data_IF_343810413067
#
_entry.id   IF_343810413067
#
_cell.length_a   1.000
_cell.length_b   1.000
_cell.length_c   1.000
_cell.angle_alpha   90.00
_cell.angle_beta   90.00
_cell.angle_gamma   90.00
#
_symmetry.space_group_name_H-M   'P 1'
#
loop_
_entity.id
_entity.type
_entity.pdbx_description
1 polymer ?
#
# COMPACT_ATOMS: atom_id res chain seq x y z
N UNK A 1 30.84 14.94 -24.35
CA UNK A 1 29.78 14.66 -25.06
C UNK A 1 27.98 14.78 -24.40
N UNK A 2 27.50 15.80 -24.27
CA UNK A 2 26.40 15.20 -23.48
C UNK A 2 25.33 14.69 -23.53
N UNK A 3 25.29 13.62 -22.64
CA UNK A 3 24.35 12.76 -23.05
C UNK A 3 22.71 13.24 -23.01
N UNK A 4 22.08 12.82 -23.98
CA UNK A 4 20.53 13.30 -23.81
C UNK A 4 20.01 12.49 -23.12
N UNK A 5 19.51 12.51 -22.05
CA UNK A 5 18.71 11.79 -21.04
C UNK A 5 17.45 12.13 -21.63
N UNK A 6 16.05 11.31 -21.50
CA UNK A 6 14.88 11.91 -21.71
C UNK A 6 14.30 12.14 -20.50
N UNK A 7 13.82 12.93 -20.25
CA UNK A 7 12.99 13.39 -18.84
C UNK A 7 12.16 12.41 -18.19
N UNK A 8 11.98 11.35 -18.93
CA UNK A 8 10.91 9.85 -18.15
C UNK A 8 12.00 9.13 -17.98
N UNK A 9 12.92 9.18 -18.18
CA UNK A 9 14.18 7.95 -17.83
C UNK A 9 14.79 8.66 -16.18
N UNK A 10 14.83 10.09 -16.06
CA UNK A 10 15.39 10.24 -15.07
C UNK A 10 14.13 9.95 -14.06
N UNK A 11 13.21 10.31 -14.35
CA UNK A 11 11.81 10.26 -13.36
C UNK A 11 11.67 8.75 -12.84
N UNK A 12 11.82 8.15 -13.98
CA UNK A 12 11.73 6.34 -13.48
C UNK A 12 13.37 6.11 -12.37
N UNK A 13 14.01 6.73 -13.01
CA UNK A 13 15.08 5.95 -12.28
C UNK A 13 15.07 6.81 -11.02
N UNK A 14 14.29 7.84 -10.37
CA UNK A 14 14.08 8.23 -9.14
C UNK A 14 12.63 7.61 -8.24
N UNK A 15 11.94 7.02 -9.21
CA UNK A 15 10.81 6.89 -8.89
C UNK A 15 11.21 5.07 -8.18
N UNK A 16 12.29 4.28 -8.78
CA UNK A 16 13.04 3.28 -8.75
C UNK A 16 13.88 3.38 -7.45
N UNK A 17 14.57 4.58 -7.07
CA UNK A 17 15.29 4.61 -5.93
C UNK A 17 14.71 5.08 -5.03
N UNK A 18 13.63 5.69 -5.25
CA UNK A 18 12.76 6.03 -3.83
C UNK A 18 12.25 4.90 -3.40
N UNK A 19 11.51 4.02 -3.98
CA UNK A 19 10.93 2.68 -3.52
C UNK A 19 11.86 1.56 -2.87
N UNK A 20 13.01 1.51 -3.83
CA UNK A 20 13.86 0.63 -3.24
C UNK A 20 14.33 1.09 -2.20
N UNK A 21 14.77 2.74 -2.04
CA UNK A 21 14.55 2.66 -0.33
C UNK A 21 13.92 3.32 0.48
N UNK A 22 12.64 2.89 0.44
CA UNK A 22 11.61 2.76 1.18
C UNK A 22 11.25 1.21 1.90
N UNK A 23 11.38 0.27 0.97
CA UNK A 23 11.24 -1.22 0.91
C UNK A 23 12.39 -1.64 1.88
N UNK A 24 13.51 -1.10 1.90
CA UNK A 24 14.52 -1.12 3.05
C UNK A 24 14.51 -1.34 4.16
N UNK A 25 13.41 0.04 4.72
CA UNK A 25 12.88 -0.03 5.88
C UNK A 25 11.75 -0.75 5.97
N UNK A 26 11.10 -1.44 5.05
CA UNK A 26 9.72 -2.21 5.59
C UNK A 26 10.10 -3.39 6.30
N UNK A 27 9.69 -3.80 7.63
CA UNK A 27 9.30 -5.14 8.20
C UNK A 27 8.25 -6.28 7.17
N UNK A 28 8.92 -6.83 6.48
CA UNK A 28 7.94 -7.78 6.42
C UNK A 28 7.42 -8.68 7.31
N UNK A 29 7.90 -9.09 8.48
CA UNK A 29 7.01 -9.31 9.78
C UNK A 29 6.19 -8.86 9.96
N UNK A 30 6.10 -7.14 9.44
CA UNK A 30 4.98 -6.37 10.28
C UNK A 30 3.66 -6.67 8.76
N UNK A 31 4.23 -7.15 7.92
CA UNK A 31 3.10 -7.21 6.60
C UNK A 31 2.84 -8.34 6.92
N UNK A 32 3.09 -9.53 7.06
CA UNK A 32 2.40 -10.93 7.27
C UNK A 32 1.50 -10.81 8.62
N UNK A 33 2.25 -10.21 9.10
CA UNK A 33 0.86 -10.16 10.82
C UNK A 33 -0.40 -8.80 10.16
N UNK A 34 0.07 -7.63 9.68
CA UNK A 34 -1.24 -7.42 9.03
C UNK A 34 -2.18 -8.09 8.29
N UNK A 35 -1.60 -8.88 7.08
CA UNK A 35 -2.67 -9.62 6.59
C UNK A 35 -3.45 -10.41 7.14
N UNK A 36 -2.23 -11.01 8.15
CA UNK A 36 -3.22 -12.25 8.83
C UNK A 36 -4.63 -11.43 9.78
N UNK A 37 -4.26 -10.16 10.66
CA UNK A 37 -5.33 -9.58 11.35
C UNK A 37 -6.40 -9.32 10.18
N UNK A 38 -6.14 -8.90 9.24
CA UNK A 38 -6.91 -8.60 7.97
C UNK A 38 -7.86 -9.80 7.85
N UNK A 39 -7.42 -10.98 7.42
CA UNK A 39 -7.63 -12.29 6.74
C UNK A 39 -8.63 -12.56 7.59
N UNK A 40 -7.84 -12.87 9.03
CA UNK A 40 -8.91 -13.86 10.07
C UNK A 40 -10.14 -13.81 9.77
N UNK A 41 -10.59 -12.10 10.04
CA UNK A 41 -12.08 -11.90 10.26
C UNK A 41 -13.04 -12.32 9.39
N UNK A 42 -12.43 -12.55 8.18
CA UNK A 42 -12.82 -12.35 6.47
C UNK A 42 -12.91 -14.11 6.29
N UNK A 43 -12.14 -14.76 6.97
CA UNK A 43 -11.71 -15.65 6.48
C UNK A 43 -11.45 -17.13 8.05
N UNK A 44 -12.62 -17.16 8.55
CA UNK A 44 -11.94 -17.70 10.02
C UNK A 44 -11.93 -19.47 10.09
N UNK A 45 -11.86 -20.11 8.77
CA UNK A 45 -12.76 -21.63 8.67
C UNK A 45 -11.07 -21.69 7.47
N UNK A 46 -10.57 -21.47 6.57
CA UNK A 46 -10.00 -21.23 5.47
C UNK A 46 -8.31 -21.55 6.12
N UNK A 47 -7.64 -23.18 6.71
CA UNK A 47 -6.42 -23.17 7.09
C UNK A 47 -5.27 -23.73 5.80
N UNK A 48 -5.88 -23.52 4.66
CA UNK A 48 -4.88 -23.74 3.07
C UNK A 48 -4.94 -22.90 2.68
N UNK A 49 -5.73 -22.41 2.51
CA UNK A 49 -5.54 -21.24 1.02
C UNK A 49 -5.11 -19.95 1.22
N UNK A 50 -4.36 -19.58 2.49
CA UNK A 50 -4.38 -18.81 3.56
C UNK A 50 -2.82 -17.98 3.30
N UNK A 51 -2.16 -19.06 2.10
CA UNK A 51 -0.69 -18.49 1.56
C UNK A 51 -0.72 -18.19 0.17
N UNK A 52 -1.58 -18.27 -0.37
CA UNK A 52 -1.77 -17.32 -1.77
C UNK A 52 -2.38 -16.95 -1.84
N UNK A 53 -3.36 -16.52 -1.07
CA UNK A 53 -4.10 -15.31 -0.52
C UNK A 53 -3.48 -14.36 0.53
N UNK A 54 -2.65 -14.75 1.04
CA UNK A 54 -1.38 -13.95 2.09
C UNK A 54 -0.57 -13.43 0.85
N UNK A 55 0.24 -13.65 -0.28
CA UNK A 55 1.30 -13.54 -1.08
C UNK A 55 0.37 -12.48 -1.82
N UNK A 56 -0.84 -12.63 -1.97
CA UNK A 56 -1.32 -11.50 -2.93
C UNK A 56 -1.75 -10.01 -2.26
N UNK A 57 -2.17 -10.06 -0.74
CA UNK A 57 -2.37 -9.52 0.42
C UNK A 57 -0.66 -8.66 0.32
N UNK A 58 0.10 -9.36 0.39
CA UNK A 58 1.28 -8.43 0.90
C UNK A 58 1.83 -7.69 -0.24
N UNK A 59 1.22 -8.35 -1.48
CA UNK A 59 1.83 -6.92 -2.88
C UNK A 59 0.53 -5.58 -2.89
N UNK A 60 -0.36 -6.27 -2.14
CA UNK A 60 -1.39 -4.82 -2.14
C UNK A 60 -0.52 -4.09 -1.12
N UNK A 61 -0.44 -4.53 0.36
CA UNK A 61 0.17 -3.68 1.29
C UNK A 61 1.55 -3.09 0.92
N UNK A 62 2.47 -3.73 0.15
CA UNK A 62 3.24 -3.06 -0.07
C UNK A 62 3.11 -2.13 -1.32
N UNK A 63 2.47 -1.92 -2.43
CA UNK A 63 1.93 -1.12 -3.60
C UNK A 63 1.06 0.06 -2.36
N UNK A 64 0.80 -0.27 -1.61
CA UNK A 64 0.09 1.19 -0.95
C UNK A 64 0.90 1.65 -0.01
N UNK A 65 1.59 1.02 0.58
CA UNK A 65 2.96 1.38 1.54
C UNK A 65 3.90 2.50 0.42
N UNK A 66 3.97 2.05 -0.86
CA UNK A 66 4.92 2.72 -1.60
C UNK A 66 4.33 4.11 -2.52
N UNK A 67 2.85 3.55 -2.50
CA UNK A 67 1.93 4.72 -3.10
C UNK A 67 1.98 6.14 -2.05
N UNK A 68 1.76 5.55 -0.74
CA UNK A 68 2.06 6.77 -0.07
C UNK A 68 3.21 7.11 0.18
N UNK A 69 4.62 6.55 0.25
CA UNK A 69 5.68 6.94 0.11
C UNK A 69 5.72 7.86 -0.75
N UNK A 70 5.87 8.14 -2.09
CA UNK A 70 5.83 8.98 -3.10
C UNK A 70 4.82 9.89 -3.23
N UNK A 71 3.96 10.11 -2.59
CA UNK A 71 3.09 11.29 -1.75
C UNK A 71 4.16 12.09 -0.57
N UNK A 72 4.10 11.25 0.52
CA UNK A 72 4.80 11.63 1.99
C UNK A 72 6.41 13.09 1.49
N UNK A 73 6.94 13.47 0.42
CA UNK A 73 7.27 14.22 0.20
C UNK A 73 7.12 15.58 0.51
N UNK A 74 5.46 15.95 0.19
CA UNK A 74 4.21 17.17 0.82
C UNK A 74 4.05 16.83 2.36
N UNK A 75 4.33 15.97 3.13
CA UNK A 75 4.37 16.26 4.77
C UNK A 75 5.70 17.14 4.85
N UNK A 76 6.95 16.23 4.62
CA UNK A 76 8.32 17.31 4.65
C UNK A 76 8.12 18.84 4.12
N UNK A 77 7.44 18.98 2.99
CA UNK A 77 7.00 20.46 3.34
C UNK A 77 5.58 21.55 3.55
N UNK A 78 5.58 20.38 4.82
CA UNK A 78 4.61 21.00 5.73
C UNK A 78 2.79 20.79 5.58
N UNK A 79 2.71 19.59 4.23
CA UNK A 79 0.78 19.77 4.19
C UNK A 79 0.48 18.73 5.13
N UNK A 80 -0.89 19.01 5.53
CA UNK A 80 -1.14 17.92 6.41
C UNK A 80 -1.82 16.46 5.93
N UNK A 81 -1.59 15.20 6.62
CA UNK A 81 -2.05 13.98 6.20
C UNK A 81 -3.48 13.68 5.02
N UNK A 82 -4.30 14.59 5.54
CA UNK A 82 -5.74 15.17 4.99
C UNK A 82 -5.19 15.52 3.35
N UNK A 83 -4.31 16.90 3.66
CA UNK A 83 -4.10 17.36 2.30
C UNK A 83 -3.59 16.58 1.25
N UNK A 84 -2.25 15.33 1.62
CA UNK A 84 -1.61 14.58 0.83
C UNK A 84 -2.55 13.44 0.70
N UNK A 85 -3.43 13.03 1.35
CA UNK A 85 -4.66 12.14 1.36
C UNK A 85 -5.19 12.27 -0.07
N UNK A 86 -5.71 14.01 -0.35
CA UNK A 86 -6.22 13.95 -1.36
C UNK A 86 -5.39 14.06 -2.49
N UNK A 87 -4.31 14.50 -2.57
CA UNK A 87 -3.50 14.26 -3.86
C UNK A 87 -3.22 12.81 -4.44
N UNK A 88 -3.34 11.92 -3.67
CA UNK A 88 -3.38 10.62 -3.91
C UNK A 88 -4.54 9.89 -4.04
N UNK A 89 -6.07 10.74 -3.81
CA UNK A 89 -7.14 10.00 -3.95
C UNK A 89 -7.41 8.99 -5.10
N UNK A 90 -7.47 9.52 -6.11
CA UNK A 90 -7.75 9.05 -6.88
C UNK A 90 -6.59 7.22 -6.92
N UNK A 91 -5.58 7.11 -7.21
CA UNK A 91 -4.54 6.41 -6.79
C UNK A 91 -5.09 5.39 -5.73
N UNK A 92 -5.53 6.20 -4.54
CA UNK A 92 -5.49 5.18 -3.56
C UNK A 92 -7.08 4.38 -3.66
N UNK A 93 -8.17 5.13 -4.26
CA UNK A 93 -9.26 4.96 -4.86
C UNK A 93 -9.45 3.19 -5.83
N UNK A 94 -8.60 3.63 -6.81
CA UNK A 94 -8.03 2.43 -7.88
C UNK A 94 -7.72 0.97 -7.18
N UNK A 95 -6.54 1.24 -6.10
CA UNK A 95 -5.73 0.25 -5.63
C UNK A 95 -6.27 -0.54 -4.33
N UNK A 96 -8.02 0.41 -3.80
CA UNK A 96 -9.00 -0.11 -2.79
C UNK A 96 -9.58 -1.18 -3.78
N UNK A 97 -10.01 -0.68 -4.27
CA UNK A 97 -11.21 -1.22 -5.74
C UNK A 97 -10.38 -2.51 -6.17
N UNK A 98 -9.58 -2.51 -6.62
CA UNK A 98 -8.38 -3.78 -6.47
C UNK A 98 -8.23 -5.11 -5.61
N UNK A 99 -8.14 -3.92 -4.69
CA UNK A 99 -7.70 -5.44 -3.64
C UNK A 99 -8.92 -6.04 -2.89
N UNK A 100 -10.12 -5.01 -2.69
CA UNK A 100 -11.44 -5.12 -2.69
C UNK A 100 -12.19 -6.58 -3.35
N UNK A 101 -11.69 -6.25 -4.64
CA UNK A 101 -12.03 -7.45 -5.95
C UNK A 101 -11.23 -8.79 -5.90
N UNK A 102 -10.15 -8.37 -5.53
CA UNK A 102 -9.37 -9.44 -5.17
C UNK A 102 -9.70 -10.40 -3.87
N UNK A 103 -9.96 -9.73 -2.94
CA UNK A 103 -10.63 -10.42 -1.56
C UNK A 103 -12.25 -10.88 -1.62
N UNK A 104 -12.70 -10.33 -2.45
CA UNK A 104 -14.03 -10.59 -2.20
C UNK A 104 -14.18 -11.62 -3.47
N UNK A 105 -13.52 -11.86 -4.51
CA UNK A 105 -13.58 -13.30 -5.25
C UNK A 105 -12.73 -14.01 -4.53
N UNK A 106 -12.07 -14.59 -4.31
CA UNK A 106 -11.61 -15.28 -2.45
C UNK A 106 -12.75 -15.89 -1.77
N UNK A 107 -13.98 -15.15 -1.61
CA UNK A 107 -14.61 -14.80 -0.46
C UNK A 107 -15.79 -15.43 -1.11
N UNK A 108 -16.18 -14.86 -2.49
CA UNK A 108 -17.64 -15.65 -2.80
C UNK A 108 -17.45 -16.72 -3.46
N UNK A 109 -16.11 -17.22 -3.71
CA UNK A 109 -15.88 -18.75 -4.22
C UNK A 109 -16.15 -19.99 -3.51
N UNK A 110 -16.18 -19.14 -1.81
CA UNK A 110 -15.92 -20.07 -1.00
C UNK A 110 -17.42 -19.95 -0.38
N UNK A 111 -17.98 -18.81 0.20
CA UNK A 111 -18.79 -18.58 0.68
C UNK A 111 -20.22 -17.28 -0.31
N UNK A 112 -21.13 -17.89 -1.08
CA UNK A 112 -21.42 -17.00 -1.52
C UNK A 112 -22.67 -15.93 -1.02
N UNK A 113 -22.92 -15.69 0.40
CA UNK A 113 -23.82 -14.88 1.57
C UNK A 113 -22.79 -13.85 1.79
N UNK A 114 -21.57 -13.82 1.88
CA UNK A 114 -20.83 -12.96 2.99
C UNK A 114 -21.13 -11.63 2.43
N UNK A 115 -21.60 -10.65 3.25
CA UNK A 115 -21.64 -9.20 3.83
C UNK A 115 -20.15 -8.59 2.58
N UNK A 116 -20.19 -8.02 1.33
CA UNK A 116 -19.68 -7.42 0.48
C UNK A 116 -19.11 -6.10 1.38
N UNK A 117 -19.92 -5.17 2.23
CA UNK A 117 -19.61 -4.20 2.98
C UNK A 117 -18.57 -4.32 3.45
N UNK A 118 -18.60 -5.80 4.38
CA UNK A 118 -17.15 -6.20 5.53
C UNK A 118 -16.32 -6.26 4.70
N UNK A 119 -16.93 -6.66 3.48
CA UNK A 119 -14.63 -7.21 2.19
C UNK A 119 -14.31 -5.59 2.14
N UNK A 120 -15.65 -5.01 1.92
CA UNK A 120 -15.20 -3.20 1.30
C UNK A 120 -14.39 -2.51 2.34
N UNK A 121 -14.81 -2.51 3.94
CA UNK A 121 -14.31 -1.67 4.77
C UNK A 121 -13.01 -2.08 5.23
N UNK A 122 -12.81 -3.58 4.89
CA UNK A 122 -11.76 -4.46 5.56
C UNK A 122 -10.55 -4.07 4.39
N UNK A 123 -10.93 -4.08 2.95
CA UNK A 123 -10.15 -3.38 2.22
C UNK A 123 -9.54 -1.86 2.34
N UNK A 124 -10.63 -1.38 2.54
CA UNK A 124 -10.33 0.43 2.80
C UNK A 124 -9.29 0.62 3.72
N UNK A 125 -9.69 -0.04 5.03
CA UNK A 125 -9.09 0.04 6.32
C UNK A 125 -7.57 -0.05 5.87
N UNK A 126 -7.37 -1.21 5.02
CA UNK A 126 -5.89 -1.88 5.11
C UNK A 126 -5.18 -0.64 4.17
N UNK A 127 -6.03 -0.60 2.75
CA UNK A 127 -4.94 0.29 2.20
C UNK A 127 -4.56 1.50 2.83
N UNK A 128 -5.67 1.74 3.70
CA UNK A 128 -5.61 3.29 4.04
C UNK A 128 -4.21 2.95 5.30
N UNK A 129 -3.90 2.12 6.27
CA UNK A 129 -2.98 2.14 7.21
C UNK A 129 -1.52 1.91 6.45
N UNK A 130 -1.60 1.03 5.49
CA UNK A 130 -0.23 0.65 4.83
C UNK A 130 0.27 2.14 4.17
N UNK A 131 -0.87 2.81 3.24
CA UNK A 131 -0.40 4.33 2.50
C UNK A 131 -0.01 5.02 3.56
N UNK A 132 -0.82 5.23 4.80
CA UNK A 132 -0.63 6.42 5.82
C UNK A 132 1.29 5.97 6.51
N UNK A 133 1.41 4.67 6.39
CA UNK A 133 2.76 4.23 6.79
C UNK A 133 3.93 4.59 5.95
N UNK A 134 3.22 4.59 4.24
CA UNK A 134 5.03 5.46 3.26
C UNK A 134 4.85 6.61 3.39
N UNK A 135 3.62 7.46 4.16
CA UNK A 135 3.53 9.01 3.98
C UNK A 135 4.78 8.92 4.88
N UNK A 136 4.38 8.50 6.48
CA UNK A 136 5.36 8.79 7.53
C UNK A 136 6.61 8.27 7.27
N UNK A 137 6.95 7.08 6.92
CA UNK A 137 7.96 6.72 6.28
C UNK A 137 8.90 7.55 5.63
N UNK A 138 8.37 8.31 4.50
CA UNK A 138 8.83 9.01 3.48
C UNK A 138 9.03 10.54 4.21
N UNK A 139 8.28 11.23 4.89
CA UNK A 139 8.26 12.26 5.78
C UNK A 139 9.51 12.32 6.42
N UNK A 140 9.65 10.49 7.64
CA UNK A 140 10.86 10.76 8.14
C UNK A 140 12.29 10.96 7.32
N UNK A 141 11.99 10.10 6.53
CA UNK A 141 13.41 10.12 5.66
C UNK A 141 14.21 11.50 5.11
N UNK A 142 12.86 11.98 4.76
CA UNK A 142 13.35 13.37 4.32
C UNK A 142 13.96 14.53 5.30
N UNK A 143 13.37 14.51 6.93
CA UNK A 143 13.81 15.39 7.86
C UNK A 143 14.94 14.29 8.25
N UNK A 144 15.58 13.27 8.23
CA UNK A 144 16.84 12.58 8.41
C UNK A 144 17.96 13.12 7.93
N UNK A 145 17.48 12.99 6.43
CA UNK A 145 18.97 13.13 5.55
C UNK A 145 19.05 14.65 5.50
N UNK A 146 18.51 15.52 6.00
CA UNK A 146 19.24 17.38 6.41
C UNK A 146 19.58 17.60 7.94
N UNK A 147 20.02 16.26 8.46
CA UNK A 147 21.22 16.75 9.69
C UNK A 147 22.93 16.01 9.27
#
# INVERSE_FOLDING_TARGET
>A
MAEVLSFMDVKRQKDFELEKNLLKELSLRQIIQSVRDCLEPLFPFLHDEREIISEGCIDFAIEAYLLGGRFGIFGYYGESMQSISARSAREEKELRLEFFDYLYNWIHEQYATFDKNTVYEAARKFIKEWWTAGVVQREKQCKLRMR
#
